data_IF_180980287378
#
_entry.id   IF_180980287378
#
_cell.length_a   1.000
_cell.length_b   1.000
_cell.length_c   1.000
_cell.angle_alpha   90.00
_cell.angle_beta   90.00
_cell.angle_gamma   90.00
#
_symmetry.space_group_name_H-M   'P 1'
#
loop_
_entity.id
_entity.type
_entity.pdbx_description
1 polymer ?
#
# COMPACT_ATOMS: atom_id res chain seq x y z
N UNK A 1 -6.71 16.21 -0.60
CA UNK A 1 -8.00 15.73 -0.06
C UNK A 1 -7.21 14.38 0.50
N UNK A 2 -7.63 14.27 1.69
CA UNK A 2 -7.46 13.36 2.29
C UNK A 2 -8.56 11.88 2.71
N UNK A 3 -7.30 10.45 2.18
CA UNK A 3 -7.93 9.41 2.06
C UNK A 3 -8.61 8.52 3.31
N UNK A 4 -9.65 8.12 2.83
CA UNK A 4 -9.85 7.40 4.26
C UNK A 4 -10.41 6.26 3.79
N UNK A 5 -9.96 4.88 4.12
CA UNK A 5 -10.04 3.52 3.90
C UNK A 5 -11.14 3.23 4.45
N UNK A 6 -12.04 3.04 3.54
CA UNK A 6 -13.47 2.31 3.89
C UNK A 6 -13.20 0.96 4.30
N UNK A 7 -12.81 -0.20 4.98
CA UNK A 7 -13.34 -1.43 5.22
C UNK A 7 -14.73 -1.99 5.09
N UNK A 8 -15.18 -2.57 4.56
CA UNK A 8 -16.50 -2.97 4.68
C UNK A 8 -16.35 -4.57 4.65
N UNK A 9 -16.66 -5.17 6.06
CA UNK A 9 -16.44 -6.58 6.32
C UNK A 9 -18.20 -6.84 5.86
N UNK A 10 -18.43 -7.68 4.58
CA UNK A 10 -19.56 -8.45 4.42
C UNK A 10 -19.50 -9.90 5.41
N UNK A 11 -19.37 -9.79 6.65
CA UNK A 11 -19.45 -11.65 7.23
C UNK A 11 -20.83 -11.88 6.72
N UNK A 12 -21.23 -12.57 6.08
CA UNK A 12 -22.08 -13.89 6.33
C UNK A 12 -21.96 -14.56 4.98
N UNK A 13 -20.96 -16.07 5.44
CA UNK A 13 -21.73 -17.57 5.12
C UNK A 13 -20.60 -18.32 5.09
N UNK A 14 -20.49 -19.48 6.55
CA UNK A 14 -19.84 -19.49 6.72
C UNK A 14 -19.49 -20.97 5.38
N UNK A 15 -20.00 -21.07 4.41
CA UNK A 15 -19.57 -21.78 3.30
C UNK A 15 -19.40 -21.35 1.56
N UNK A 16 -19.89 -20.04 1.75
CA UNK A 16 -19.82 -19.79 0.35
C UNK A 16 -18.37 -18.04 0.07
N UNK A 17 -17.65 -17.94 -0.16
CA UNK A 17 -16.78 -16.44 -0.66
C UNK A 17 -17.04 -15.10 0.10
N UNK A 18 -16.06 -15.24 1.10
CA UNK A 18 -15.33 -13.99 1.37
C UNK A 18 -15.18 -12.99 0.96
N UNK A 19 -15.96 -11.84 -0.04
CA UNK A 19 -15.65 -10.79 -0.39
C UNK A 19 -15.37 -9.88 0.38
N UNK A 20 -13.95 -9.80 0.08
CA UNK A 20 -13.45 -7.84 1.27
C UNK A 20 -13.62 -7.35 0.14
N UNK A 21 -14.78 -6.59 -0.03
CA UNK A 21 -14.47 -5.45 -1.08
C UNK A 21 -14.30 -4.24 -0.22
N UNK A 22 -12.46 -3.57 -0.73
CA UNK A 22 -11.82 -2.59 0.25
C UNK A 22 -12.34 -1.71 -1.05
N UNK A 23 -13.01 -0.90 -0.09
CA UNK A 23 -14.11 0.92 -0.88
C UNK A 23 -12.67 2.00 -0.25
N UNK A 24 -12.35 3.00 -1.00
CA UNK A 24 -11.46 4.09 -0.71
C UNK A 24 -12.35 5.84 -1.06
N UNK A 25 -12.19 6.65 0.07
CA UNK A 25 -13.28 7.32 0.26
C UNK A 25 -12.38 8.71 0.10
N UNK A 26 -12.34 9.69 -0.87
CA UNK A 26 -12.30 11.24 -1.37
C UNK A 26 -13.33 12.01 -0.95
N UNK A 27 -13.07 13.08 -0.02
CA UNK A 27 -13.85 14.20 -0.08
C UNK A 27 -13.32 15.48 -0.83
N UNK A 28 -13.67 16.02 -1.71
CA UNK A 28 -12.98 17.12 -2.90
C UNK A 28 -14.01 18.22 -2.67
N UNK A 29 -13.25 19.14 -2.36
CA UNK A 29 -13.94 20.34 -2.04
C UNK A 29 -13.56 21.41 -3.39
N UNK A 30 -14.16 21.30 -4.35
CA UNK A 30 -14.50 21.83 -5.93
C UNK A 30 -16.05 21.81 -5.75
N UNK A 31 -16.64 23.21 -6.28
CA UNK A 31 -17.79 23.66 -6.96
C UNK A 31 -17.17 23.30 -8.37
N UNK A 32 -18.63 22.71 -8.80
CA UNK A 32 -18.83 22.33 -10.75
C UNK A 32 -17.47 21.13 -10.82
N UNK A 33 -17.79 19.89 -10.41
CA UNK A 33 -16.60 19.12 -10.53
C UNK A 33 -17.02 18.22 -11.68
N UNK A 34 -16.03 18.76 -12.76
CA UNK A 34 -16.10 18.01 -14.62
C UNK A 34 -15.49 17.11 -14.54
N UNK A 35 -14.22 16.89 -13.33
CA UNK A 35 -13.10 15.52 -14.12
C UNK A 35 -12.60 15.26 -12.81
N UNK A 36 -12.47 13.72 -12.64
CA UNK A 36 -11.21 13.55 -12.17
C UNK A 36 -10.04 13.05 -12.83
N UNK A 37 -9.00 13.54 -11.78
CA UNK A 37 -7.51 12.84 -12.19
C UNK A 37 -7.12 11.77 -11.33
N UNK A 38 -7.08 10.09 -11.80
CA UNK A 38 -6.36 9.14 -11.27
C UNK A 38 -5.04 9.33 -11.52
N UNK A 39 -4.35 9.48 -10.30
CA UNK A 39 -2.81 8.96 -10.06
C UNK A 39 -2.43 7.62 -9.87
N UNK A 40 -1.90 6.71 -10.17
CA UNK A 40 -1.57 5.15 -10.46
C UNK A 40 -0.58 5.01 -10.83
N UNK A 41 0.58 3.69 -9.85
CA UNK A 41 1.68 2.94 -10.58
C UNK A 41 1.30 1.73 -11.49
N UNK A 42 2.19 0.92 -12.00
CA UNK A 42 2.26 0.17 -12.65
C UNK A 42 1.04 -1.37 -12.38
N UNK A 43 1.04 -1.11 -11.12
CA UNK A 43 0.43 -2.48 -10.10
C UNK A 43 -1.23 -2.23 -10.65
N UNK A 44 -1.53 -0.72 -10.51
CA UNK A 44 -2.49 -0.37 -11.02
C UNK A 44 -3.38 -0.65 -11.87
N UNK A 45 -1.85 -0.61 -13.09
CA UNK A 45 -2.63 -0.31 -15.14
C UNK A 45 -3.55 -1.77 -14.86
N UNK A 46 -4.58 -1.51 -15.70
CA UNK A 46 -5.68 -2.68 -16.59
C UNK A 46 -6.55 -2.61 -15.33
N UNK A 47 -6.67 -2.65 -13.86
CA UNK A 47 -7.53 -2.74 -13.01
C UNK A 47 -8.91 -1.75 -13.69
N UNK A 48 -9.86 -2.56 -13.30
CA UNK A 48 -11.62 -1.64 -13.63
C UNK A 48 -11.92 -1.37 -12.27
N UNK A 49 -12.48 -0.16 -12.19
CA UNK A 49 -12.80 0.43 -10.76
C UNK A 49 -14.13 0.99 -10.89
N UNK A 50 -15.04 0.80 -10.13
CA UNK A 50 -16.47 1.34 -10.08
C UNK A 50 -16.14 2.84 -9.02
N UNK A 51 -16.35 3.96 -9.83
CA UNK A 51 -15.79 4.74 -9.39
C UNK A 51 -17.70 5.47 -8.87
N UNK A 52 -17.81 5.99 -7.85
CA UNK A 52 -19.28 7.29 -6.85
C UNK A 52 -18.87 8.18 -6.72
N UNK A 53 -19.35 8.88 -7.85
CA UNK A 53 -18.94 10.64 -7.40
C UNK A 53 -20.42 10.89 -6.76
N UNK A 54 -20.60 11.13 -5.53
CA UNK A 54 -22.07 11.46 -4.92
C UNK A 54 -23.43 10.64 -5.15
N UNK A 55 -22.69 9.29 -5.19
CA UNK A 55 -23.22 8.28 -5.36
C UNK A 55 -24.20 8.27 -6.67
N UNK A 56 -23.32 8.63 -7.78
CA UNK A 56 -23.61 8.40 -9.33
C UNK A 56 -22.36 7.26 -9.78
N UNK A 57 -22.58 6.08 -9.74
CA UNK A 57 -21.78 5.40 -10.39
C UNK A 57 -21.33 5.39 -11.73
N UNK A 58 -20.42 5.20 -12.15
CA UNK A 58 -19.25 5.54 -13.60
C UNK A 58 -18.45 3.80 -13.41
N UNK A 59 -18.11 3.12 -14.28
CA UNK A 59 -16.97 2.43 -14.61
C UNK A 59 -15.61 3.33 -15.24
N UNK A 60 -14.25 2.98 -14.49
CA UNK A 60 -13.14 3.47 -15.19
C UNK A 60 -12.15 2.79 -15.06
N UNK A 61 -11.41 2.08 -16.27
CA UNK A 61 -10.01 1.45 -16.70
C UNK A 61 -9.05 2.13 -16.44
N UNK A 62 -8.27 2.01 -15.60
CA UNK A 62 -6.82 2.21 -15.31
C UNK A 62 -5.96 2.02 -16.73
N UNK A 63 -5.63 2.85 -17.56
CA UNK A 63 -4.89 2.24 -18.74
C UNK A 63 -4.05 3.38 -19.14
N UNK A 64 -2.51 3.08 -19.05
CA UNK A 64 -1.35 3.76 -18.94
C UNK A 64 -1.22 3.73 -20.31
N UNK A 65 -1.70 3.06 -21.91
CA UNK A 65 -1.93 3.66 -23.02
C UNK A 65 -3.02 5.03 -22.86
N UNK A 66 -3.57 5.37 -22.52
CA UNK A 66 -4.51 6.41 -21.94
C UNK A 66 -4.01 7.93 -21.43
N UNK A 67 -3.17 7.68 -20.06
CA UNK A 67 -2.43 7.77 -19.07
C UNK A 67 -1.47 8.89 -19.50
N UNK A 68 -1.32 9.83 -19.05
CA UNK A 68 0.12 10.72 -18.93
C UNK A 68 1.30 10.26 -18.03
N UNK A 69 2.58 9.55 -18.47
CA UNK A 69 3.58 8.46 -17.45
C UNK A 69 4.22 10.19 -17.43
N UNK A 70 4.54 10.09 -15.83
CA UNK A 70 5.86 10.54 -15.40
C UNK A 70 6.70 10.43 -14.34
N UNK A 71 7.79 10.14 -15.34
CA UNK A 71 9.01 9.99 -14.41
C UNK A 71 9.45 10.17 -13.26
N UNK A 72 9.78 9.55 -12.03
CA UNK A 72 10.11 9.75 -10.41
C UNK A 72 11.25 10.23 -10.55
N UNK A 73 11.96 10.82 -9.87
CA UNK A 73 12.96 11.00 -9.68
C UNK A 73 13.72 9.93 -8.50
N UNK A 74 14.88 9.60 -8.88
CA UNK A 74 15.12 7.70 -8.57
C UNK A 74 16.76 8.00 -7.45
N UNK A 75 17.19 9.59 -7.41
CA UNK A 75 18.45 9.55 -6.92
C UNK A 75 18.05 9.27 -5.46
N UNK A 76 18.28 8.66 -4.51
CA UNK A 76 18.41 8.07 -2.79
C UNK A 76 19.55 7.47 -3.00
N UNK A 77 19.84 7.36 -1.33
CA UNK A 77 20.91 6.55 -1.11
C UNK A 77 20.78 5.67 0.22
N UNK A 78 20.36 4.27 0.07
CA UNK A 78 20.38 3.54 0.84
C UNK A 78 20.98 2.84 1.84
N UNK A 79 20.91 2.98 2.87
CA UNK A 79 21.85 2.55 4.08
C UNK A 79 21.92 1.09 4.52
N UNK A 80 22.34 0.79 5.39
CA UNK A 80 21.96 -0.74 6.22
C UNK A 80 20.75 -1.10 6.43
N UNK A 81 20.52 -2.24 6.51
CA UNK A 81 19.19 -3.37 6.52
C UNK A 81 19.32 -4.12 7.78
N UNK A 82 18.17 -3.68 8.42
CA UNK A 82 18.11 -4.69 9.30
C UNK A 82 17.22 -5.30 10.19
N UNK A 83 17.28 -6.65 10.35
CA UNK A 83 15.95 -7.55 10.37
C UNK A 83 16.13 -7.94 11.91
N UNK A 84 14.11 -8.26 12.35
CA UNK A 84 14.05 -8.28 13.61
C UNK A 84 12.95 -9.28 13.64
N UNK A 85 12.82 -10.42 14.31
CA UNK A 85 11.96 -11.00 14.89
C UNK A 85 12.07 -12.59 15.34
N UNK A 86 11.35 -13.40 15.32
CA UNK A 86 9.66 -13.42 15.45
C UNK A 86 9.45 -12.12 16.93
N UNK A 87 8.15 -11.77 16.30
CA UNK A 87 7.48 -11.55 17.69
C UNK A 87 6.25 -11.99 17.89
N UNK A 88 5.72 -11.97 18.43
CA UNK A 88 4.13 -12.28 18.50
C UNK A 88 2.85 -11.12 19.19
N UNK A 89 1.82 -11.31 18.34
CA UNK A 89 0.99 -10.71 18.14
C UNK A 89 -0.30 -10.79 17.49
N UNK A 90 -1.05 -10.22 17.45
CA UNK A 90 -2.26 -10.37 16.02
C UNK A 90 -1.67 -9.03 15.51
N UNK A 91 -2.15 -8.75 14.18
CA UNK A 91 -1.42 -7.81 13.05
C UNK A 91 -2.37 -6.70 13.41
N UNK A 92 -3.94 -6.87 13.99
CA UNK A 92 -4.58 -5.53 13.99
C UNK A 92 -4.20 -4.62 15.44
N UNK A 93 -3.43 -5.95 16.12
CA UNK A 93 -2.66 -4.49 17.57
C UNK A 93 -1.67 -4.28 16.84
N UNK A 94 -2.11 -2.58 17.63
CA UNK A 94 -0.81 -1.72 17.32
C UNK A 94 0.71 -2.11 17.47
N UNK A 95 1.13 -2.38 16.24
CA UNK A 95 2.61 -2.72 16.64
C UNK A 95 3.34 -1.60 17.36
N UNK A 96 4.16 -1.93 18.67
CA UNK A 96 4.97 -1.53 19.32
C UNK A 96 6.33 -0.92 18.75
N UNK A 97 6.41 -0.28 17.61
CA UNK A 97 8.20 -0.72 16.98
C UNK A 97 8.66 0.59 17.52
N UNK A 98 10.11 -0.18 17.67
CA UNK A 98 10.85 0.92 18.05
C UNK A 98 11.81 0.82 17.26
N UNK A 99 12.47 1.57 16.33
CA UNK A 99 12.96 2.31 15.47
C UNK A 99 14.21 2.52 15.13
N UNK A 100 14.76 2.52 16.91
CA UNK A 100 15.87 2.68 16.93
C UNK A 100 16.54 1.32 17.39
N UNK A 101 17.64 0.78 16.62
CA UNK A 101 18.32 -0.58 16.72
C UNK A 101 18.78 -0.28 18.37
N UNK A 102 19.64 0.89 18.60
CA UNK A 102 20.02 0.79 19.71
C UNK A 102 19.67 1.00 21.15
N UNK A 103 18.09 1.47 20.68
CA UNK A 103 16.95 1.79 21.66
C UNK A 103 15.85 0.57 21.45
N UNK A 104 15.61 -0.66 21.07
CA UNK A 104 14.86 -1.59 20.46
C UNK A 104 14.55 -1.92 21.91
N UNK A 105 13.20 -1.77 22.51
CA UNK A 105 12.04 -2.24 24.02
C UNK A 105 12.53 -3.58 23.29
N UNK A 106 12.57 -3.89 21.90
CA UNK A 106 12.68 -5.77 21.63
C UNK A 106 13.86 -5.92 21.86
N UNK A 107 14.13 -6.11 23.21
CA UNK A 107 15.47 -7.07 23.89
C UNK A 107 16.40 -6.49 22.63
N UNK A 108 17.44 -5.69 23.92
CA UNK A 108 18.84 -5.55 22.90
C UNK A 108 19.77 -6.78 22.21
N UNK A 109 19.85 -6.30 20.93
CA UNK A 109 20.29 -7.64 20.51
C UNK A 109 19.42 -8.52 19.50
N UNK A 110 18.24 -7.80 18.84
CA UNK A 110 17.23 -8.77 18.50
C UNK A 110 17.37 -8.27 17.31
N UNK A 111 17.69 -7.15 16.56
CA UNK A 111 18.49 -6.28 15.44
C UNK A 111 19.45 -6.76 14.72
N UNK A 112 18.95 -7.73 13.41
CA UNK A 112 20.39 -8.23 13.01
C UNK A 112 20.75 -7.14 11.67
N UNK A 113 22.09 -7.37 11.19
CA UNK A 113 22.26 -6.88 9.61
C UNK A 113 21.96 -7.67 8.74
N UNK A 114 21.24 -7.04 7.67
CA UNK A 114 21.07 -7.90 6.71
C UNK A 114 21.48 -7.66 5.43
N UNK A 115 22.26 -8.26 4.42
CA UNK A 115 22.44 -7.38 3.10
C UNK A 115 21.45 -8.07 2.14
N UNK A 116 20.61 -9.13 1.78
CA UNK A 116 19.38 -9.23 0.84
C UNK A 116 18.47 -8.78 0.93
N UNK A 117 17.90 -8.35 -0.03
CA UNK A 117 17.14 -7.13 -0.14
C UNK A 117 15.77 -8.51 -0.97
N UNK A 118 16.14 -9.27 -0.87
CA UNK A 118 14.68 -10.20 -0.51
C UNK A 118 15.23 -11.53 0.42
N UNK A 119 14.35 -12.26 1.10
CA UNK A 119 14.51 -13.40 1.43
C UNK A 119 13.41 -14.20 2.04
N UNK A 120 13.15 -15.57 1.96
CA UNK A 120 12.46 -16.75 2.39
C UNK A 120 13.48 -17.33 3.74
N UNK A 121 12.33 -17.63 4.81
CA UNK A 121 12.88 -17.76 5.98
C UNK A 121 11.82 -18.73 6.97
N UNK A 122 12.10 -19.99 7.17
CA UNK A 122 10.76 -20.74 8.25
C UNK A 122 10.14 -19.56 9.00
N UNK A 123 8.95 -19.93 9.47
CA UNK A 123 8.26 -18.56 10.50
C UNK A 123 6.99 -19.86 10.86
N UNK A 124 6.70 -19.94 12.65
CA UNK A 124 5.33 -19.93 12.97
C UNK A 124 4.40 -19.29 12.65
N UNK A 125 3.45 -19.71 12.70
CA UNK A 125 2.13 -19.39 12.63
C UNK A 125 1.36 -18.39 13.47
N UNK A 126 0.72 -16.92 13.75
CA UNK A 126 0.68 -15.46 14.27
C UNK A 126 2.24 -15.18 14.48
N UNK A 127 3.39 -15.43 13.71
CA UNK A 127 4.47 -14.69 13.77
C UNK A 127 4.25 -13.29 12.89
N UNK A 128 4.99 -12.45 13.77
CA UNK A 128 5.41 -10.82 13.12
C UNK A 128 7.14 -10.73 13.22
N UNK A 129 7.52 -9.73 11.77
CA UNK A 129 8.68 -9.94 11.53
C UNK A 129 8.70 -8.48 11.01
N UNK A 130 10.30 -7.94 11.03
CA UNK A 130 10.54 -6.77 10.72
C UNK A 130 11.62 -6.63 10.16
N UNK A 131 11.87 -5.21 9.02
CA UNK A 131 12.51 -5.15 8.35
C UNK A 131 12.74 -3.40 8.34
N UNK A 132 14.18 -3.17 8.92
CA UNK A 132 14.25 -1.42 8.24
C UNK A 132 15.14 -1.02 8.15
N UNK A 133 15.08 -0.44 7.43
CA UNK A 133 15.95 0.78 6.53
C UNK A 133 16.22 1.87 6.17
N UNK A 134 16.84 3.21 6.79
CA UNK A 134 17.46 4.09 6.36
C UNK A 134 17.87 4.77 5.00
N UNK A 135 16.84 5.80 4.48
CA UNK A 135 17.07 6.09 2.89
C UNK A 135 17.15 7.67 3.17
N UNK A 136 18.17 7.64 2.34
CA UNK A 136 18.76 9.64 2.48
C UNK A 136 18.34 10.13 0.88
N UNK A 137 17.40 11.07 1.09
CA UNK A 137 16.64 11.86 -0.44
C UNK A 137 17.54 13.25 -0.16
N UNK A 138 17.48 13.58 -1.26
CA UNK A 138 18.24 15.00 -1.48
C UNK A 138 17.59 15.65 -2.02
N UNK A 139 16.04 15.75 -2.20
CA UNK A 139 14.68 16.13 -1.58
C UNK A 139 13.63 15.94 -1.14
N UNK A 140 12.58 16.97 -0.73
CA UNK A 140 11.14 15.95 -0.87
C UNK A 140 10.64 15.11 -2.26
N UNK A 141 10.66 14.39 -2.30
CA UNK A 141 10.01 14.00 -3.66
C UNK A 141 9.18 11.93 -3.29
N UNK A 142 8.40 11.36 -3.90
CA UNK A 142 7.92 10.27 -4.12
C UNK A 142 8.96 9.17 -4.35
N UNK A 143 8.81 8.18 -4.22
CA UNK A 143 9.22 6.91 -4.81
C UNK A 143 8.83 5.38 -4.86
N UNK A 144 8.50 4.88 -5.55
CA UNK A 144 7.96 3.39 -5.99
C UNK A 144 9.30 2.53 -5.59
N UNK A 145 8.57 1.42 -4.61
CA UNK A 145 9.49 0.67 -4.12
C UNK A 145 9.01 -0.67 -4.35
N UNK A 146 9.53 -1.67 -4.25
CA UNK A 146 8.85 -2.84 -4.53
C UNK A 146 9.37 -3.40 -2.89
N UNK A 147 8.08 -4.18 -2.63
CA UNK A 147 7.98 -4.52 -1.11
C UNK A 147 7.06 -6.22 -1.19
N UNK A 148 7.42 -6.90 -0.17
CA UNK A 148 6.81 -8.56 -0.07
C UNK A 148 6.74 -9.08 0.83
N UNK A 149 5.62 -9.30 1.08
CA UNK A 149 5.29 -9.80 2.29
C UNK A 149 4.50 -11.26 2.56
N UNK A 150 4.21 -12.59 3.50
CA UNK A 150 3.10 -13.21 3.08
C UNK A 150 1.78 -13.24 3.57
N UNK A 151 1.22 -13.22 4.56
CA UNK A 151 0.06 -12.88 4.87
C UNK A 151 -0.34 -11.01 4.73
N UNK A 152 0.44 -10.84 5.78
CA UNK A 152 0.23 -9.35 6.02
C UNK A 152 1.67 -8.26 5.84
N UNK A 153 1.49 -7.01 5.63
CA UNK A 153 2.62 -6.32 5.20
C UNK A 153 1.99 -5.03 6.01
N UNK A 154 2.55 -4.43 6.27
CA UNK A 154 2.38 -2.76 6.76
C UNK A 154 3.65 -2.40 7.23
N UNK A 155 3.45 -0.91 6.22
CA UNK A 155 4.70 -0.32 5.99
C UNK A 155 4.61 1.27 6.69
N UNK A 156 5.95 1.05 7.47
CA UNK A 156 5.70 2.52 8.39
C UNK A 156 6.58 3.63 7.90
N UNK A 157 6.59 5.19 7.14
CA UNK A 157 7.56 5.75 6.95
C UNK A 157 7.56 6.97 8.00
N UNK A 158 8.92 6.87 8.40
CA UNK A 158 9.17 7.62 9.69
C UNK A 158 8.09 7.53 10.65
N UNK A 159 8.20 6.66 10.94
CA UNK A 159 6.88 6.33 11.90
C UNK A 159 5.68 6.62 11.92
N UNK A 160 5.59 6.85 11.05
CA UNK A 160 3.40 6.81 10.29
C UNK A 160 3.55 5.50 9.44
N UNK A 161 2.33 4.71 9.92
CA UNK A 161 2.09 3.80 8.95
C UNK A 161 1.22 4.19 7.68
N UNK A 162 1.74 4.11 6.44
CA UNK A 162 1.25 4.43 4.72
C UNK A 162 0.95 3.43 4.31
N UNK A 163 1.32 2.00 4.39
CA UNK A 163 0.35 1.27 3.84
C UNK A 163 -0.03 -0.06 5.02
N UNK A 164 -1.05 -0.59 5.03
CA UNK A 164 -1.32 -2.03 5.56
C UNK A 164 -1.97 -2.81 4.84
N UNK A 165 -1.52 -3.87 5.01
CA UNK A 165 -2.36 -5.12 3.98
C UNK A 165 -2.33 -6.27 4.95
N UNK A 166 -3.70 -6.84 5.13
CA UNK A 166 -4.24 -8.17 5.36
C UNK A 166 -4.55 -9.27 4.53
N UNK A 167 -3.93 -10.30 3.77
CA UNK A 167 -4.82 -11.02 3.60
C UNK A 167 -4.95 -12.36 4.56
N UNK A 168 -6.97 -12.69 5.03
CA UNK A 168 -6.69 -13.52 5.81
C UNK A 168 -6.75 -14.89 5.53
N UNK A 169 -6.54 -15.08 4.30
CA UNK A 169 -6.22 -16.33 3.98
C UNK A 169 -5.37 -17.09 3.90
N UNK A 170 -4.62 -18.03 3.86
CA UNK A 170 -3.65 -18.69 3.15
C UNK A 170 -3.03 -18.19 1.85
N UNK A 171 -1.86 -17.63 1.97
CA UNK A 171 -1.49 -16.71 1.15
C UNK A 171 0.57 -17.00 0.89
N UNK A 172 0.63 -17.24 0.00
CA UNK A 172 2.16 -18.08 -0.45
C UNK A 172 2.56 -16.09 -0.31
N UNK A 173 4.01 -15.95 -0.74
CA UNK A 173 4.74 -14.64 -0.83
C UNK A 173 4.59 -14.11 -1.95
N UNK A 174 4.05 -12.97 -1.35
CA UNK A 174 3.62 -11.92 -2.58
C UNK A 174 4.51 -10.19 -2.62
N UNK A 175 5.08 -9.55 -3.90
CA UNK A 175 5.04 -8.47 -4.52
C UNK A 175 4.56 -7.51 -4.39
N UNK A 176 4.32 -6.70 -3.95
CA UNK A 176 3.71 -5.60 -4.24
C UNK A 176 4.52 -3.74 -4.77
N UNK A 177 4.17 -2.92 -5.11
CA UNK A 177 4.55 -1.79 -5.45
C UNK A 177 4.32 -1.07 -4.47
N UNK A 178 4.97 0.00 -3.89
CA UNK A 178 4.26 1.20 -2.83
C UNK A 178 4.96 2.20 -3.23
N UNK A 179 3.99 3.20 -3.22
CA UNK A 179 4.27 4.78 -3.48
C UNK A 179 4.90 5.11 -2.22
N UNK A 180 6.10 5.63 -2.08
CA UNK A 180 6.55 6.35 -0.87
C UNK A 180 6.54 8.09 -0.70
N UNK A 181 6.29 8.41 0.12
CA UNK A 181 6.52 10.11 -0.03
C UNK A 181 7.59 10.74 1.05
N UNK A 182 8.76 10.57 0.46
CA UNK A 182 10.10 11.01 1.03
C UNK A 182 10.54 12.12 1.22
N UNK A 183 10.98 12.56 2.74
CA UNK A 183 11.07 14.07 2.84
C UNK A 183 12.59 14.14 2.57
N UNK A 184 12.70 15.65 2.27
CA UNK A 184 14.67 15.79 2.17
C UNK A 184 15.30 14.92 3.27
N UNK A 185 16.44 14.87 3.52
CA UNK A 185 17.22 14.17 3.97
C UNK A 185 16.82 12.75 4.51
N UNK A 186 17.44 12.27 5.65
CA UNK A 186 17.36 10.93 6.16
C UNK A 186 15.90 10.70 6.49
N UNK A 187 15.42 9.42 5.54
CA UNK A 187 13.85 8.70 6.48
C UNK A 187 14.08 7.41 6.47
N UNK A 188 13.46 7.16 7.22
CA UNK A 188 13.39 5.44 7.63
C UNK A 188 11.71 4.68 7.52
N UNK A 189 12.21 3.37 6.82
CA UNK A 189 11.32 2.91 6.50
C UNK A 189 11.42 1.44 7.14
N UNK A 190 10.35 0.94 7.66
CA UNK A 190 9.98 -0.26 8.91
C UNK A 190 8.59 -0.87 8.07
N UNK A 191 9.26 -2.02 7.70
CA UNK A 191 8.14 -3.19 7.17
C UNK A 191 8.00 -4.15 8.16
N UNK A 192 6.76 -4.47 8.92
CA UNK A 192 6.28 -5.53 9.20
C UNK A 192 5.47 -6.55 8.72
N UNK A 193 6.15 -7.64 8.66
CA UNK A 193 5.77 -8.39 7.73
C UNK A 193 4.86 -9.54 9.02
N UNK A 194 4.02 -10.17 8.38
CA UNK A 194 3.01 -10.91 9.18
C UNK A 194 2.78 -12.68 8.67
N UNK A 195 3.20 -13.81 9.19
CA UNK A 195 2.68 -14.69 8.78
C UNK A 195 1.35 -15.19 9.81
N UNK A 196 0.30 -15.56 8.82
CA UNK A 196 -0.75 -15.81 9.87
C UNK A 196 -1.02 -17.68 9.67
N UNK A 197 -0.63 -18.13 8.33
CA UNK A 197 -0.73 -19.62 8.40
C UNK A 197 0.61 -20.70 7.83
N UNK A 198 1.44 -19.95 6.93
CA UNK A 198 2.56 -20.84 6.55
C UNK A 198 3.38 -21.13 7.42
N UNK A 199 3.97 -22.21 6.79
CA UNK A 199 5.62 -22.32 7.99
C UNK A 199 6.73 -21.55 6.85
N UNK A 200 6.23 -20.93 6.22
CA UNK A 200 7.56 -20.14 5.78
C UNK A 200 6.86 -18.83 5.53
N UNK A 201 8.17 -17.62 5.51
CA UNK A 201 7.52 -16.22 5.18
C UNK A 201 8.74 -15.34 4.70
N UNK A 202 8.19 -14.21 3.92
CA UNK A 202 9.79 -13.37 3.63
C UNK A 202 9.81 -12.05 3.54
N UNK A 203 10.10 -11.51 3.23
CA UNK A 203 10.35 -9.91 3.02
C UNK A 203 11.26 -9.70 1.47
N UNK A 204 10.70 -8.75 0.86
CA UNK A 204 11.35 -7.79 0.24
C UNK A 204 11.27 -6.36 0.19
N UNK A 205 12.15 -5.58 0.14
CA UNK A 205 12.38 -4.20 0.53
C UNK A 205 13.66 -4.14 -0.99
N UNK A 206 12.80 -3.13 -1.53
CA UNK A 206 14.51 -2.46 -2.26
C UNK A 206 13.27 -1.12 -3.60
N UNK A 207 14.56 -0.19 -4.24
CA UNK A 207 13.99 0.44 -5.46
C UNK A 207 13.43 -0.06 -6.34
N UNK A 208 12.09 -0.15 -6.48
CA UNK A 208 11.50 -0.54 -7.95
C UNK A 208 12.48 0.14 -8.88
N UNK A 209 12.56 -0.89 -9.65
CA UNK A 209 13.66 -0.81 -11.11
C UNK A 209 12.95 0.44 -12.08
N UNK A 210 11.82 0.28 -12.21
CA UNK A 210 10.83 1.00 -13.19
C UNK A 210 10.36 2.57 -11.88
N UNK A 211 10.29 3.60 -12.00
CA UNK A 211 10.09 5.04 -11.23
C UNK A 211 9.47 5.54 -12.28
N UNK A 212 8.05 5.00 -12.46
CA UNK A 212 7.13 5.55 -13.02
C UNK A 212 5.72 5.74 -12.41
N UNK A 213 4.82 6.96 -12.49
CA UNK A 213 3.15 6.91 -12.33
C UNK A 213 2.78 7.49 -13.30
N UNK A 214 1.53 7.09 -13.35
CA UNK A 214 0.52 7.49 -14.51
C UNK A 214 -0.58 8.37 -14.18
N UNK A 215 -1.10 9.39 -14.75
CA UNK A 215 -1.80 10.17 -14.43
C UNK A 215 -3.37 10.14 -15.69
N UNK A 216 -4.11 9.78 -14.86
CA UNK A 216 -5.52 9.50 -16.11
C UNK A 216 -6.47 10.24 -15.87
N UNK A 217 -7.07 11.09 -16.83
CA UNK A 217 -8.46 11.80 -16.74
C UNK A 217 -9.63 11.30 -16.61
N UNK A 218 -10.47 11.43 -16.08
CA UNK A 218 -11.56 10.89 -16.27
C UNK A 218 -12.91 11.91 -16.43
N UNK A 219 -13.28 12.29 -17.81
CA UNK A 219 -14.38 13.24 -17.80
C UNK A 219 -15.74 12.88 -17.31
N UNK A 220 -16.15 13.85 -16.39
CA UNK A 220 -17.28 13.32 -15.77
C UNK A 220 -18.63 13.41 -17.15
N UNK A 221 -19.76 12.66 -17.44
CA UNK A 221 -20.62 12.84 -18.19
C UNK A 221 -21.72 14.25 -17.88
N UNK A 222 -21.98 14.23 -16.35
CA UNK A 222 -22.92 15.63 -15.93
C UNK A 222 -21.42 16.04 -15.12
N UNK A 223 -21.70 17.33 -14.99
CA UNK A 223 -21.48 18.34 -14.43
C UNK A 223 -21.93 17.96 -12.55
N UNK A 224 -21.19 17.53 -11.63
CA UNK A 224 -21.88 17.17 -10.03
C UNK A 224 -21.55 18.67 -9.92
N UNK A 225 -22.34 19.45 -9.20
CA UNK A 225 -23.07 20.76 -8.91
C UNK A 225 -23.05 21.10 -7.07
N UNK A 226 -22.55 20.08 -6.31
CA UNK A 226 -22.06 20.22 -4.47
C UNK A 226 -21.27 20.97 -4.79
N UNK A 227 -21.36 21.89 -3.48
CA UNK A 227 -19.46 22.21 -3.00
C UNK A 227 -18.14 21.36 -2.62
N UNK A 228 -18.90 20.50 -2.61
CA UNK A 228 -18.15 18.95 -1.15
C UNK A 228 -18.60 17.99 -1.98
N UNK A 229 -17.74 17.01 -2.84
CA UNK A 229 -17.80 15.90 -3.46
C UNK A 229 -17.84 14.81 -2.62
N UNK A 230 -18.28 13.57 -2.68
CA UNK A 230 -18.30 12.31 -1.78
C UNK A 230 -17.81 11.49 -3.18
N UNK A 231 -16.24 11.00 -3.44
CA UNK A 231 -15.79 9.97 -4.56
C UNK A 231 -15.23 8.82 -3.77
N UNK A 232 -16.07 7.59 -3.77
CA UNK A 232 -15.88 6.36 -3.52
C UNK A 232 -15.68 5.56 -4.75
N UNK A 233 -13.88 4.78 -4.59
CA UNK A 233 -13.82 3.61 -5.47
C UNK A 233 -14.00 3.00 -4.93
N UNK A 234 -13.72 1.83 -5.27
CA UNK A 234 -13.54 -0.02 -5.24
C UNK A 234 -13.31 -0.77 -6.74
N UNK A 235 -12.59 -1.25 -6.65
CA UNK A 235 -11.93 -2.44 -7.66
C UNK A 235 -13.26 -2.61 -8.12
N UNK A 236 -13.59 -3.13 -9.72
CA UNK A 236 -14.84 -4.00 -10.20
C UNK A 236 -14.42 -5.05 -10.41
N UNK A 237 -15.65 -5.82 -10.39
CA UNK A 237 -15.34 -6.92 -11.20
C UNK A 237 -14.11 -8.65 -10.58
N UNK A 238 -14.04 -8.13 -8.83
CA UNK A 238 -13.16 -9.22 -8.07
C UNK A 238 -13.08 -11.03 -8.32
N UNK A 239 -12.11 -11.51 -9.69
CA UNK A 239 -12.37 -12.55 -9.95
C UNK A 239 -12.50 -13.79 -8.60
N UNK A 240 -11.61 -13.18 -7.62
CA UNK A 240 -11.70 -14.26 -6.65
C UNK A 240 -11.35 -13.88 -5.55
N UNK A 241 -11.20 -14.47 -4.46
CA UNK A 241 -10.94 -14.02 -2.94
C UNK A 241 -9.29 -14.06 -2.96
N UNK A 242 -8.17 -14.42 -3.68
CA UNK A 242 -7.24 -14.65 -3.50
C UNK A 242 -6.12 -13.83 -4.29
N UNK A 243 -7.02 -12.96 -5.19
CA UNK A 243 -6.52 -11.79 -5.82
C UNK A 243 -5.96 -10.41 -5.02
N UNK A 244 -5.36 -10.00 -4.73
CA UNK A 244 -4.86 -8.62 -4.41
C UNK A 244 -5.52 -7.77 -5.08
N UNK A 245 -6.34 -7.04 -4.50
CA UNK A 245 -7.69 -6.06 -5.20
C UNK A 245 -7.14 -4.65 -4.15
N UNK A 246 -6.18 -4.48 -3.53
CA UNK A 246 -5.78 -2.98 -3.02
C UNK A 246 -5.14 -2.27 -4.19
N UNK A 247 -5.85 -1.06 -3.72
CA UNK A 247 -5.56 0.36 -4.91
C UNK A 247 -4.40 1.35 -3.78
N UNK A 248 -3.66 0.57 -2.93
CA UNK A 248 -2.77 1.44 -2.34
C UNK A 248 -1.94 2.49 -2.85
N UNK A 249 -1.79 2.82 -3.97
CA UNK A 249 -0.83 3.96 -4.56
C UNK A 249 -2.24 4.60 -5.44
N UNK A 250 -3.50 4.27 -5.51
CA UNK A 250 -4.18 5.63 -6.55
C UNK A 250 -4.61 6.35 -5.28
N UNK A 251 -4.76 7.51 -6.07
CA UNK A 251 -4.61 8.72 -5.67
C UNK A 251 -5.96 9.66 -6.53
N UNK A 252 -6.97 10.47 -6.09
CA UNK A 252 -8.48 11.10 -6.91
C UNK A 252 -8.22 12.00 -6.48
N UNK A 253 -7.95 12.99 -7.57
CA UNK A 253 -8.00 14.42 -7.33
C UNK A 253 -8.97 14.96 -8.45
N UNK A 254 -9.78 16.32 -8.12
CA UNK A 254 -10.52 16.72 -8.96
C UNK A 254 -9.94 17.63 -10.42
N UNK A 255 -9.96 17.61 -11.53
CA UNK A 255 -9.44 18.08 -12.25
C UNK A 255 -10.07 19.44 -13.03
#
# INVERSE_FOLDING_TARGET
>A
AQRTPNYSYSCFDYYSNYRSTVSYQWNINKSNLNALEFTYTPQENGKELLVEVDGIPYTVTLDAGKAQALNLPSKTVWGQRYFCGPGSGLFDAPATIHTDPDKAPVRKGQWKEVNEEKAMFPSNILESYFLMQQVESPKAQDILVDVGAGNGIEIYLNGKSVMKHLNPYRCKFREEKVLLPLQKGSNQIVVRIYNRFEKETGYLLRPSAEQVIYKQKFTLPQVAKEKVHTVVVKQNNLPSIHKDTELSNLKVEAK
#
